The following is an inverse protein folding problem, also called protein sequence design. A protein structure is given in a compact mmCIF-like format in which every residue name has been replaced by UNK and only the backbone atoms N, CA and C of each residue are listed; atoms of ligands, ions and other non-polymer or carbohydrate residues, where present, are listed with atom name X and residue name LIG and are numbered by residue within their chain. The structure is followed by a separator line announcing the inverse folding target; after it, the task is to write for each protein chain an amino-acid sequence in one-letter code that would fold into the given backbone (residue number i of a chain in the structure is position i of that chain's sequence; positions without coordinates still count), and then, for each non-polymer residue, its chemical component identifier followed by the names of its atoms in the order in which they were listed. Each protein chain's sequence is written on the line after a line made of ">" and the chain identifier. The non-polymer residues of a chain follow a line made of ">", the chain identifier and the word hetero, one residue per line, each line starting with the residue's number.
data_IF_589851334567
#
_entry.id   IF_589851334567
#
_cell.length_a   1.000
_cell.length_b   1.000
_cell.length_c   1.000
_cell.angle_alpha   90.00
_cell.angle_beta   90.00
_cell.angle_gamma   90.00
#
_symmetry.space_group_name_H-M   'P 1'
#
loop_
_entity.id
_entity.type
_entity.pdbx_description
1 polymer ?
#
# COMPACT_ATOMS: atom_id res chain seq x y z
N UNK A 1 -1.44 -20.47 16.86
CA UNK A 1 -0.28 -20.97 16.49
C UNK A 1 0.40 -20.13 15.72
N UNK A 2 1.45 -19.93 16.55
CA UNK A 2 2.31 -18.58 15.97
C UNK A 2 3.56 -19.02 15.20
N UNK A 3 4.28 -20.20 15.21
CA UNK A 3 4.59 -20.92 14.22
C UNK A 3 4.68 -22.09 13.96
N UNK A 4 4.80 -22.83 13.23
CA UNK A 4 4.60 -24.41 12.68
C UNK A 4 5.59 -25.01 12.02
N UNK A 5 6.34 -26.20 11.88
CA UNK A 5 6.35 -26.59 10.64
C UNK A 5 5.49 -27.20 9.74
N UNK A 6 5.53 -26.94 8.44
CA UNK A 6 4.49 -27.21 7.28
C UNK A 6 4.78 -28.84 6.84
N UNK A 7 4.14 -29.77 7.01
CA UNK A 7 4.71 -30.85 6.26
C UNK A 7 3.43 -31.18 5.16
N UNK A 8 4.24 -31.97 4.57
CA UNK A 8 3.42 -32.14 2.95
C UNK A 8 1.91 -32.85 3.62
N UNK A 9 1.27 -31.80 2.31
CA UNK A 9 -0.21 -32.30 2.42
C UNK A 9 0.05 -33.09 1.19
N UNK A 10 -0.60 -34.17 1.42
CA UNK A 10 -0.45 -35.58 0.39
C UNK A 10 -0.83 -35.46 -0.99
N UNK A 11 -1.05 -34.35 -1.66
CA UNK A 11 -1.78 -34.63 -2.62
C UNK A 11 -1.12 -33.07 -3.46
N UNK A 12 -0.84 -32.17 -3.02
CA UNK A 12 -0.83 -31.19 -3.56
C UNK A 12 0.39 -30.30 -3.36
N UNK A 13 1.22 -30.83 -2.30
CA UNK A 13 2.26 -30.62 -1.75
C UNK A 13 3.89 -30.23 -2.26
N UNK A 14 4.51 -29.96 -1.77
CA UNK A 14 5.89 -30.26 -2.21
C UNK A 14 6.38 -31.56 -1.52
N UNK A 15 7.20 -32.59 -2.16
CA UNK A 15 7.34 -33.70 -1.93
C UNK A 15 8.68 -34.30 -0.90
N UNK A 16 8.54 -32.77 -0.17
CA UNK A 16 9.71 -32.78 1.23
C UNK A 16 9.14 -31.83 2.22
N UNK A 17 9.20 -32.19 3.15
CA UNK A 17 8.51 -31.14 4.34
C UNK A 17 10.10 -30.14 4.51
N UNK A 18 9.10 -29.46 4.94
CA UNK A 18 10.58 -28.51 5.39
C UNK A 18 10.66 -28.40 6.91
N UNK A 19 12.14 -28.81 6.71
CA UNK A 19 12.72 -29.24 7.85
C UNK A 19 13.85 -28.00 7.69
N UNK A 20 13.66 -27.06 8.38
CA UNK A 20 14.11 -25.69 8.51
C UNK A 20 14.46 -25.52 10.09
N UNK A 21 16.05 -25.30 10.60
CA UNK A 21 15.97 -25.43 11.86
C UNK A 21 16.92 -23.84 12.35
N UNK A 22 16.24 -22.78 10.87
CA UNK A 22 16.87 -21.59 11.20
C UNK A 22 16.16 -21.04 12.45
N UNK A 23 16.60 -20.15 12.84
CA UNK A 23 15.90 -19.38 14.39
C UNK A 23 15.27 -18.31 13.54
N UNK A 24 13.71 -18.04 13.27
CA UNK A 24 13.19 -17.31 12.84
C UNK A 24 12.70 -16.37 13.83
N UNK A 25 13.03 -14.94 13.81
CA UNK A 25 12.63 -13.92 14.34
C UNK A 25 11.08 -13.65 13.89
N UNK A 26 9.92 -13.82 14.89
CA UNK A 26 8.94 -13.29 15.12
C UNK A 26 8.67 -11.60 15.45
N UNK A 27 8.43 -11.03 15.37
CA UNK A 27 8.14 -9.56 15.59
C UNK A 27 6.17 -9.04 15.87
N UNK A 28 6.14 -9.07 17.18
CA UNK A 28 4.75 -8.59 17.94
C UNK A 28 4.28 -7.76 18.56
N UNK A 29 3.14 -7.09 17.70
CA UNK A 29 2.51 -6.10 18.36
C UNK A 29 1.39 -6.02 19.36
N UNK A 30 1.24 -6.74 20.34
CA UNK A 30 -0.47 -6.92 20.87
C UNK A 30 -0.70 -5.15 21.80
N UNK A 31 -2.14 -5.41 21.08
CA UNK A 31 -2.59 -4.09 21.06
C UNK A 31 -4.06 -4.20 21.82
N UNK A 32 -4.51 -2.93 23.33
CA UNK A 32 -5.75 -3.38 23.59
C UNK A 32 -6.69 -1.93 23.21
N UNK A 33 -7.65 -2.30 23.10
CA UNK A 33 -8.24 -1.20 22.41
C UNK A 33 -9.66 -1.10 23.48
N UNK A 34 -10.51 -0.04 23.71
CA UNK A 34 -11.76 -0.17 24.27
C UNK A 34 -12.99 -0.06 22.57
N UNK A 35 -13.75 -0.65 23.09
CA UNK A 35 -14.68 -0.81 21.98
C UNK A 35 -15.99 -0.01 22.24
N UNK A 36 -16.60 0.44 21.61
CA UNK A 36 -17.91 1.10 21.74
C UNK A 36 -19.19 -0.24 22.07
N UNK A 37 -20.00 -0.37 22.93
CA UNK A 37 -20.69 -0.88 23.26
C UNK A 37 -21.80 -1.09 22.21
N UNK A 38 -21.74 0.17 21.75
CA UNK A 38 -23.16 0.08 20.23
C UNK A 38 -23.04 -0.35 19.09
N UNK A 39 -23.03 -1.59 18.18
CA UNK A 39 -22.57 -1.45 17.26
C UNK A 39 -23.43 -0.88 15.93
N UNK A 40 -22.63 0.28 15.52
CA UNK A 40 -23.52 1.01 14.61
C UNK A 40 -24.56 0.17 13.53
N UNK A 41 -25.64 -0.13 13.90
CA UNK A 41 -26.36 -0.89 12.42
C UNK A 41 -25.81 -0.90 11.32
N UNK A 42 -25.90 -2.02 10.71
CA UNK A 42 -25.26 -2.07 9.13
C UNK A 42 -23.98 -1.78 9.10
N UNK A 43 -22.67 -1.36 10.54
CA UNK A 43 -21.37 -2.06 10.05
C UNK A 43 -20.59 -2.73 10.86
N UNK A 44 -20.14 -3.99 9.96
CA UNK A 44 -19.65 -5.35 10.45
C UNK A 44 -18.51 -4.96 11.23
N UNK A 45 -18.09 -5.53 12.77
CA UNK A 45 -17.51 -5.66 13.20
C UNK A 45 -15.42 -6.85 12.96
N UNK A 46 -16.03 -6.56 11.69
CA UNK A 46 -15.10 -7.69 11.00
C UNK A 46 -13.73 -7.38 10.45
N UNK A 47 -13.62 -6.00 10.21
CA UNK A 47 -12.91 -5.19 10.05
C UNK A 47 -11.77 -4.68 11.06
N UNK A 48 -10.27 -4.47 10.74
CA UNK A 48 -9.13 -3.73 12.10
C UNK A 48 -9.59 -2.33 12.04
N UNK A 49 -9.29 -2.05 13.35
CA UNK A 49 -9.30 -0.72 14.17
C UNK A 49 -8.75 0.16 12.91
N UNK A 50 -8.63 1.36 12.86
CA UNK A 50 -7.60 2.19 12.19
C UNK A 50 -5.89 2.20 12.84
N UNK A 51 -6.41 2.26 14.20
CA UNK A 51 -4.80 2.21 14.75
C UNK A 51 -4.40 0.30 15.04
N UNK A 52 -5.17 -0.90 14.57
CA UNK A 52 -4.31 -1.78 14.35
C UNK A 52 -3.87 -2.05 12.82
N UNK A 53 -4.47 -1.19 12.25
CA UNK A 53 -3.75 -1.37 11.04
C UNK A 53 -2.50 -0.07 10.37
N UNK A 54 -2.29 0.99 11.40
CA UNK A 54 -1.45 1.55 11.41
C UNK A 54 -0.06 0.85 12.09
N UNK A 55 -0.53 -0.22 13.02
CA UNK A 55 0.46 -0.52 13.28
C UNK A 55 1.08 -2.06 13.02
N UNK A 56 0.21 -2.70 12.23
CA UNK A 56 0.11 -3.32 10.93
C UNK A 56 0.99 -2.71 9.79
N UNK A 57 0.65 -1.40 9.56
CA UNK A 57 2.11 -0.87 8.19
C UNK A 57 3.23 -0.34 9.03
N UNK A 58 3.21 -0.13 10.06
CA UNK A 58 4.90 0.17 10.90
C UNK A 58 5.57 -1.28 11.25
N UNK A 59 4.61 -2.74 10.68
CA UNK A 59 5.70 -3.35 11.47
C UNK A 59 5.86 -4.26 9.98
N UNK A 60 5.19 -4.01 9.09
CA UNK A 60 5.86 -4.30 7.60
C UNK A 60 6.61 -3.51 7.07
N UNK A 61 6.07 -2.04 7.17
CA UNK A 61 7.22 -0.73 6.50
C UNK A 61 7.68 -0.56 7.55
N UNK A 62 9.17 -1.00 7.36
CA UNK A 62 9.88 -0.49 8.48
C UNK A 62 10.63 0.58 7.97
N UNK A 63 10.78 1.53 8.90
CA UNK A 63 12.12 2.98 8.20
C UNK A 63 13.20 2.04 8.58
N UNK A 64 14.15 2.01 7.01
CA UNK A 64 15.13 1.54 6.86
C UNK A 64 16.36 3.05 6.77
N UNK A 65 17.16 2.89 7.32
CA UNK A 65 18.27 3.45 7.92
C UNK A 65 19.86 3.42 7.23
N UNK A 66 20.29 3.85 5.83
CA UNK A 66 21.09 3.50 5.07
C UNK A 66 22.35 4.20 5.18
N UNK A 67 23.30 4.20 6.32
CA UNK A 67 24.66 4.64 6.32
C UNK A 67 25.26 5.23 5.33
N UNK A 68 25.91 6.22 5.08
CA UNK A 68 26.74 6.31 4.04
C UNK A 68 28.51 6.57 4.73
N UNK A 69 29.18 6.44 3.69
CA UNK A 69 30.53 6.51 4.02
C UNK A 69 30.72 7.73 3.77
N UNK A 70 31.67 8.32 4.92
CA UNK A 70 32.12 9.49 4.59
C UNK A 70 33.30 10.14 3.82
N UNK A 71 33.83 8.89 2.94
CA UNK A 71 34.50 9.45 1.80
C UNK A 71 34.44 10.42 1.36
N UNK A 72 33.47 10.56 0.58
CA UNK A 72 32.64 11.58 -0.38
C UNK A 72 32.15 12.85 -0.09
N UNK A 73 32.82 13.92 -0.64
CA UNK A 73 32.54 14.80 -0.42
C UNK A 73 30.69 15.13 -0.87
N UNK A 74 29.73 15.31 -0.61
CA UNK A 74 28.48 15.01 -0.46
C UNK A 74 28.12 16.65 -0.95
N UNK A 75 27.76 16.56 -2.49
CA UNK A 75 26.87 17.85 -2.56
C UNK A 75 25.88 17.84 -2.10
N UNK A 76 25.62 18.98 -1.84
CA UNK A 76 24.27 19.39 -0.94
C UNK A 76 22.70 18.30 -0.89
N UNK A 77 22.71 17.36 0.16
CA UNK A 77 21.92 16.21 -0.01
C UNK A 77 20.28 17.21 0.20
N UNK A 78 19.20 16.81 -0.52
CA UNK A 78 17.96 17.22 -0.19
C UNK A 78 17.59 16.43 1.24
N UNK A 79 17.13 17.45 1.69
CA UNK A 79 17.21 17.16 3.10
C UNK A 79 16.09 16.31 3.49
N UNK A 80 15.05 16.47 3.25
CA UNK A 80 13.40 15.65 2.71
C UNK A 80 13.10 15.54 1.30
N UNK A 81 12.71 14.52 0.76
CA UNK A 81 12.16 14.31 -0.15
C UNK A 81 10.82 13.58 -0.66
N UNK A 82 9.41 14.27 -0.86
CA UNK A 82 8.42 12.97 -0.95
C UNK A 82 7.67 13.34 -2.43
N UNK A 83 7.60 12.36 -2.67
CA UNK A 83 7.02 11.54 -4.18
C UNK A 83 5.17 12.27 -3.69
N UNK A 84 4.99 12.44 -2.79
CA UNK A 84 3.01 12.74 -2.41
C UNK A 84 3.59 14.01 -2.02
N UNK A 85 2.20 14.95 -2.34
CA UNK A 85 1.92 15.94 -1.95
C UNK A 85 1.83 16.47 0.05
N UNK A 86 1.30 15.29 0.19
CA UNK A 86 1.16 15.20 1.89
C UNK A 86 0.75 13.51 2.24
N UNK A 87 -0.09 13.70 3.39
CA UNK A 87 -0.21 12.75 4.28
C UNK A 87 -1.49 11.86 3.11
N UNK A 88 -1.28 10.38 3.00
CA UNK A 88 -2.35 10.14 2.21
C UNK A 88 -3.89 10.24 3.55
N UNK A 89 -4.84 9.97 2.86
CA UNK A 89 -6.42 9.22 4.12
C UNK A 89 -6.01 8.55 4.83
N UNK A 90 -6.58 8.55 6.39
CA UNK A 90 -6.30 6.95 6.74
C UNK A 90 -6.79 5.98 6.53
N UNK A 91 -7.91 5.86 5.63
CA UNK A 91 -8.17 4.76 4.34
C UNK A 91 -7.97 4.00 3.19
N UNK A 92 -6.85 4.67 3.02
CA UNK A 92 -6.04 4.81 1.15
C UNK A 92 -4.95 4.77 1.45
N UNK A 93 -4.27 2.94 1.10
CA UNK A 93 -2.92 2.97 1.36
C UNK A 93 -2.30 2.83 -0.20
N UNK A 94 -1.23 3.45 -0.39
CA UNK A 94 -0.29 3.64 -1.71
C UNK A 94 0.19 1.75 -1.35
N UNK A 95 -0.17 0.82 -2.14
CA UNK A 95 0.33 -0.01 -2.07
C UNK A 95 1.89 -0.36 -3.15
N UNK A 96 1.94 0.22 -4.08
CA UNK A 96 2.77 0.22 -4.82
C UNK A 96 2.93 1.04 -6.07
N UNK A 97 4.12 1.78 -6.08
CA UNK A 97 4.49 3.00 -7.19
C UNK A 97 5.61 2.05 -7.99
N UNK A 98 5.81 2.14 -8.88
CA UNK A 98 7.13 1.42 -9.81
C UNK A 98 7.23 1.57 -11.25
N UNK A 99 8.20 1.66 -11.84
CA UNK A 99 8.38 1.94 -13.37
C UNK A 99 7.54 0.78 -14.00
N UNK A 100 7.71 0.28 -15.14
CA UNK A 100 7.25 -0.58 -16.04
C UNK A 100 8.53 -0.47 -16.82
N UNK A 101 8.68 -2.23 -16.95
CA UNK A 101 9.73 -2.32 -18.27
C UNK A 101 9.03 -2.25 -19.60
N UNK A 102 9.85 -2.05 -20.31
CA UNK A 102 9.37 -1.59 -22.28
C UNK A 102 9.41 -2.52 -22.80
N UNK A 103 9.75 -3.98 -22.56
CA UNK A 103 9.71 -4.97 -23.19
C UNK A 103 10.05 -6.39 -22.40
N UNK A 104 8.91 -7.17 -22.81
CA UNK A 104 9.58 -8.66 -21.79
C UNK A 104 10.44 -9.41 -22.37
N UNK A 105 10.87 -8.92 -23.80
CA UNK A 105 12.04 -9.88 -24.78
C UNK A 105 12.52 -8.90 -25.25
N UNK A 106 13.78 -8.89 -24.22
CA UNK A 106 14.70 -8.15 -24.78
C UNK A 106 15.43 -7.59 -23.47
N UNK A 107 17.01 -6.73 -23.05
CA UNK A 107 17.37 -6.00 -21.96
C UNK A 107 16.69 -5.46 -21.20
N UNK A 108 16.75 -5.44 -19.56
CA UNK A 108 15.28 -4.81 -19.16
C UNK A 108 15.66 -3.30 -19.38
N UNK A 109 14.88 -2.63 -20.19
CA UNK A 109 14.86 -1.61 -20.23
C UNK A 109 13.64 -0.59 -19.31
N UNK A 110 13.59 0.53 -18.79
CA UNK A 110 12.85 0.92 -18.17
C UNK A 110 11.93 1.86 -18.97
N UNK A 111 10.61 1.64 -19.10
CA UNK A 111 9.68 2.46 -19.56
C UNK A 111 9.43 3.69 -18.99
N UNK A 112 8.45 4.69 -20.01
CA UNK A 112 7.95 5.90 -19.20
C UNK A 112 6.71 5.91 -18.25
N UNK A 113 6.32 4.35 -18.26
CA UNK A 113 4.68 4.42 -17.83
C UNK A 113 5.39 3.74 -16.50
N UNK A 114 4.25 3.95 -15.67
CA UNK A 114 4.60 3.64 -14.06
C UNK A 114 3.46 3.05 -13.62
N UNK A 115 3.25 1.87 -13.11
CA UNK A 115 2.27 1.10 -12.05
C UNK A 115 2.11 1.90 -10.76
N UNK A 116 0.82 2.33 -10.65
CA UNK A 116 -0.03 2.50 -9.66
C UNK A 116 -0.80 1.60 -8.82
N UNK A 117 -0.73 1.49 -7.61
CA UNK A 117 -1.84 0.41 -6.74
C UNK A 117 -1.89 1.14 -5.64
N UNK A 118 -3.61 1.41 -5.57
CA UNK A 118 -4.44 2.11 -4.54
C UNK A 118 -5.06 1.17 -3.88
N UNK A 119 -4.93 1.06 -2.12
CA UNK A 119 -5.55 0.45 -2.21
C UNK A 119 -6.97 1.16 -0.87
N UNK A 120 -8.27 1.09 -0.87
CA UNK A 120 -8.71 1.61 0.19
C UNK A 120 -9.05 0.36 1.50
N UNK A 121 -8.74 0.59 2.18
CA UNK A 121 -9.11 -0.24 3.49
C UNK A 121 -10.44 -0.26 4.23
N UNK A 122 -10.95 -1.13 5.02
CA UNK A 122 -12.34 -1.59 5.41
C UNK A 122 -11.61 -1.24 6.85
N UNK A 123 -11.75 -0.33 7.48
CA UNK A 123 -11.98 0.15 9.21
C UNK A 123 -13.41 -0.63 9.73
N UNK A 124 -12.88 -0.54 11.10
CA UNK A 124 -14.04 -0.68 12.15
C UNK A 124 -14.45 0.68 12.71
N UNK A 125 -15.37 1.47 12.05
CA UNK A 125 -15.93 2.31 12.46
C UNK A 125 -16.41 2.44 13.95
N UNK A 126 -16.54 1.34 14.71
CA UNK A 126 -16.59 1.49 16.03
C UNK A 126 -15.72 2.36 17.12
N UNK A 127 -14.72 2.20 16.61
CA UNK A 127 -13.38 2.88 17.22
C UNK A 127 -13.08 3.76 16.14
N UNK A 128 -12.89 5.24 17.34
CA UNK A 128 -12.09 6.00 17.08
C UNK A 128 -10.99 6.59 15.96
N UNK A 129 -10.84 7.52 15.41
CA UNK A 129 -9.94 7.68 14.23
C UNK A 129 -8.98 8.32 14.75
N UNK A 130 -9.10 8.99 15.74
CA UNK A 130 -8.23 10.11 16.53
C UNK A 130 -7.74 11.09 16.31
N UNK A 131 -8.96 11.39 15.34
CA UNK A 131 -8.88 12.98 14.50
C UNK A 131 -7.79 12.95 13.24
N UNK A 132 -7.40 11.46 12.91
CA UNK A 132 -6.84 11.77 11.63
C UNK A 132 -7.81 11.86 10.31
N UNK A 133 -7.45 12.22 8.75
CA UNK A 133 -8.58 12.54 7.77
C UNK A 133 -8.74 11.23 7.36
N UNK A 134 -9.80 10.87 7.07
CA UNK A 134 -9.91 9.58 6.21
C UNK A 134 -11.08 9.85 5.03
N UNK A 135 -10.89 9.28 4.46
CA UNK A 135 -11.88 9.46 3.08
C UNK A 135 -13.65 9.67 3.25
N UNK A 136 -14.92 10.70 2.92
CA UNK A 136 -15.78 10.17 3.36
C UNK A 136 -16.69 8.97 3.13
N UNK A 137 -17.75 8.92 3.38
CA UNK A 137 -18.99 7.50 2.95
C UNK A 137 -18.71 7.15 1.64
N UNK A 138 -18.79 7.89 0.77
CA UNK A 138 -18.44 7.79 -0.52
C UNK A 138 -16.80 7.55 -1.08
N UNK A 139 -16.15 7.43 -0.32
CA UNK A 139 -14.69 7.13 -0.80
C UNK A 139 -14.07 7.77 -1.71
N UNK A 140 -14.64 9.15 -1.91
CA UNK A 140 -13.95 9.91 -2.86
C UNK A 140 -12.29 10.63 -2.66
N UNK A 141 -11.72 10.23 -3.87
CA UNK A 141 -10.37 10.69 -3.84
C UNK A 141 -9.59 11.19 -4.80
N UNK A 142 -9.21 12.78 -4.98
CA UNK A 142 -8.90 13.20 -6.38
C UNK A 142 -7.31 12.80 -6.28
N UNK A 143 -7.01 12.94 -6.86
CA UNK A 143 -5.67 11.46 -8.19
C UNK A 143 -4.90 12.88 -8.17
N UNK A 144 -5.40 14.46 -8.28
CA UNK A 144 -4.05 15.40 -8.59
C UNK A 144 -3.17 15.74 -6.97
N UNK A 145 -4.27 15.36 -6.14
CA UNK A 145 -4.05 15.80 -4.54
C UNK A 145 -3.07 14.89 -3.63
N UNK A 146 -2.97 13.26 -4.82
CA UNK A 146 -1.78 12.42 -4.35
C UNK A 146 -0.41 12.59 -4.43
N UNK A 147 0.01 13.38 -5.42
CA UNK A 147 1.00 13.29 -5.85
C UNK A 147 1.84 15.18 -5.76
N UNK A 148 2.99 14.96 -5.55
CA UNK A 148 3.66 16.34 -5.83
C UNK A 148 3.59 16.59 -7.04
N UNK A 149 3.70 18.03 -7.59
CA UNK A 149 3.84 18.84 -8.93
C UNK A 149 5.24 18.50 -9.59
N UNK A 150 6.22 18.22 -8.52
CA UNK A 150 7.53 17.66 -9.01
C UNK A 150 7.59 16.85 -9.74
N UNK A 151 6.85 15.48 -9.77
CA UNK A 151 6.44 14.27 -10.29
C UNK A 151 5.95 15.01 -11.84
N UNK A 152 5.22 15.79 -12.04
CA UNK A 152 4.71 15.99 -13.38
C UNK A 152 3.62 14.90 -13.85
N UNK A 153 2.60 14.52 -13.19
CA UNK A 153 1.88 13.77 -13.88
C UNK A 153 0.89 14.00 -15.12
N UNK A 154 1.52 13.29 -16.63
CA UNK A 154 0.65 13.90 -17.69
C UNK A 154 -0.42 13.01 -17.97
N UNK A 155 -0.58 11.99 -17.68
CA UNK A 155 -1.73 11.16 -18.00
C UNK A 155 -1.75 9.63 -17.02
N UNK A 156 -3.13 9.25 -16.95
CA UNK A 156 -3.11 8.48 -15.80
C UNK A 156 -4.00 7.21 -16.69
N UNK A 157 -4.41 6.38 -16.85
CA UNK A 157 -5.21 5.22 -17.53
C UNK A 157 -5.44 3.84 -16.36
N UNK A 158 -6.61 3.88 -16.45
CA UNK A 158 -7.22 2.51 -15.31
C UNK A 158 -6.62 1.67 -15.89
N UNK A 159 -6.20 0.20 -15.40
CA UNK A 159 -6.10 -1.10 -15.71
C UNK A 159 -6.75 -2.49 -14.71
N UNK A 160 -6.42 -3.29 -15.76
CA UNK A 160 -6.86 -4.37 -14.85
C UNK A 160 -5.52 -4.46 -13.49
N UNK A 161 -5.54 -5.08 -12.68
CA UNK A 161 -4.22 -5.63 -11.60
C UNK A 161 -3.54 -6.16 -12.19
N UNK A 162 -3.17 -7.05 -13.08
CA UNK A 162 -2.56 -7.38 -13.77
C UNK A 162 -1.62 -6.48 -14.75
N UNK A 163 -2.31 -5.21 -14.88
CA UNK A 163 -1.80 -3.88 -16.01
C UNK A 163 -1.91 -4.31 -16.99
N UNK A 164 -2.27 -5.47 -17.78
CA UNK A 164 -2.68 -5.63 -19.22
C UNK A 164 -3.62 -5.59 -19.89
N UNK A 165 -4.68 -5.01 -19.13
CA UNK A 165 -6.30 -4.45 -19.39
C UNK A 165 -6.41 -3.30 -19.18
N UNK A 166 -6.14 -2.46 -20.13
CA UNK A 166 -6.60 -1.08 -20.40
C UNK A 166 -7.73 -0.68 -20.58
N UNK A 167 -8.46 -0.28 -18.87
CA UNK A 167 -10.40 0.12 -18.72
C UNK A 167 -10.29 1.78 -18.95
N UNK A 168 -9.21 2.51 -19.96
CA UNK A 168 -10.25 4.02 -20.69
C UNK A 168 -9.00 4.84 -19.43
N UNK A 169 -8.83 6.18 -19.94
CA UNK A 169 -8.11 7.21 -19.01
C UNK A 169 -8.86 7.84 -18.07
N UNK A 170 -7.98 8.07 -17.10
CA UNK A 170 -8.74 9.24 -15.70
C UNK A 170 -8.29 10.06 -15.73
N UNK A 171 -9.47 10.53 -15.24
CA UNK A 171 -9.09 12.28 -15.35
C UNK A 171 -8.26 12.44 -14.02
N UNK A 172 -7.50 13.74 -13.91
CA UNK A 172 -6.55 13.70 -12.62
C UNK A 172 -7.29 15.05 -11.70
N UNK A 173 -8.27 15.27 -12.39
CA UNK A 173 -8.84 16.77 -11.51
C UNK A 173 -10.70 16.75 -11.04
N UNK A 174 -10.71 14.84 -11.56
CA UNK A 174 -12.00 14.34 -11.25
C UNK A 174 -11.99 13.28 -9.44
N UNK A 175 -13.18 13.55 -9.29
CA UNK A 175 -13.01 12.78 -7.70
C UNK A 175 -13.01 10.95 -8.39
N UNK A 176 -11.86 10.26 -8.19
CA UNK A 176 -11.91 8.44 -7.97
C UNK A 176 -13.15 8.34 -7.17
N UNK A 177 -14.18 7.24 -6.98
CA UNK A 177 -14.70 6.33 -6.14
C UNK A 177 -13.98 5.61 -5.92
N UNK A 178 -13.19 5.06 -4.55
CA UNK A 178 -12.60 3.92 -4.13
C UNK A 178 -13.53 3.66 -2.92
N UNK A 179 -13.78 2.01 -3.65
CA UNK A 179 -15.12 1.21 -2.45
C UNK A 179 -13.82 0.26 -1.26
N UNK A 180 -14.38 0.18 -0.65
CA UNK A 180 -13.84 -0.43 0.82
C UNK A 180 -13.53 -1.85 0.38
N UNK A 181 -12.04 -2.26 0.49
CA UNK A 181 -11.40 -3.43 0.36
C UNK A 181 -10.90 -3.97 -1.06
N UNK A 182 -11.32 -2.81 -2.14
CA UNK A 182 -10.59 -2.90 -3.43
C UNK A 182 -9.46 -2.23 -3.48
N UNK A 183 -8.94 -2.93 -4.78
CA UNK A 183 -7.61 -2.59 -4.95
C UNK A 183 -8.08 -2.03 -6.42
N UNK A 184 -7.02 -0.79 -6.75
CA UNK A 184 -7.39 -0.17 -8.02
C UNK A 184 -5.84 0.05 -8.81
N UNK A 185 -5.85 0.13 -10.10
CA UNK A 185 -4.40 0.04 -10.39
C UNK A 185 -4.70 0.95 -11.42
N UNK A 186 -3.06 1.75 -12.07
CA UNK A 186 -3.12 2.61 -12.77
C UNK A 186 -2.04 2.34 -13.49
N UNK A 187 -1.83 2.85 -15.25
CA UNK A 187 -0.79 3.32 -15.72
C UNK A 187 -0.60 4.21 -15.16
N UNK A 188 0.57 5.14 -15.37
CA UNK A 188 0.83 6.83 -15.17
C UNK A 188 1.92 6.69 -15.47
N UNK A 189 1.89 7.59 -16.80
CA UNK A 189 2.93 8.86 -17.82
C UNK A 189 3.35 9.99 -16.96
N UNK A 190 4.86 10.28 -16.67
CA UNK A 190 5.11 11.26 -15.97
C UNK A 190 5.74 12.29 -17.49
#
# INVERSE_FOLDING_TARGET
>A
MLDRTLNQDGMRGQGQGIRDNTLTPNRLRPMFESRSARPIKGKTSGFPSLQAHMTYLHLVHTIQILPQKSSVSVPSLISQHSFLSGSLLCDVHLLNLRSLQQSYDGPITRSDDSALLLHRLGLDCGISSHGLPCTDTQGKVRLRDLFSDTLGVKEMRRTSLTLLHDKGPTSLDSDLTLNPMEIYSFKVKW
#
